data_IF_497661024412
#
_entry.id   IF_497661024412
#
_cell.length_a   1.000
_cell.length_b   1.000
_cell.length_c   1.000
_cell.angle_alpha   90.00
_cell.angle_beta   90.00
_cell.angle_gamma   90.00
#
_symmetry.space_group_name_H-M   'P 1'
#
loop_
_entity.id
_entity.type
_entity.pdbx_description
1 polymer ?
#
# COMPACT_ATOMS: atom_id res chain seq x y z
N UNK A 1 10.54 -6.04 0.83
CA UNK A 1 10.28 -6.70 -0.50
C UNK A 1 10.65 -5.45 -1.47
N UNK A 2 10.88 -6.00 -2.78
CA UNK A 2 11.11 -5.42 -3.88
C UNK A 2 9.93 -5.12 -4.68
N UNK A 3 9.78 -3.97 -6.09
CA UNK A 3 8.61 -4.35 -7.01
C UNK A 3 9.29 -5.41 -7.68
N UNK A 4 8.75 -5.43 -8.63
CA UNK A 4 9.34 -6.75 -9.86
C UNK A 4 10.00 -5.49 -10.55
N UNK A 5 9.33 -4.52 -10.74
CA UNK A 5 9.89 -3.67 -11.85
C UNK A 5 11.50 -2.94 -10.83
N UNK A 6 11.71 -3.30 -9.54
CA UNK A 6 12.68 -2.61 -9.17
C UNK A 6 12.71 -1.42 -8.03
N UNK A 7 11.47 -1.08 -8.14
CA UNK A 7 11.24 -0.34 -6.94
C UNK A 7 11.00 -0.55 -5.42
N UNK A 8 11.32 0.09 -4.54
CA UNK A 8 11.00 -0.27 -3.32
C UNK A 8 9.79 1.04 -2.86
N UNK A 9 8.70 0.69 -1.91
CA UNK A 9 7.79 1.35 -0.84
C UNK A 9 8.18 1.12 0.33
N UNK A 10 8.66 1.87 1.01
CA UNK A 10 8.83 1.99 2.55
C UNK A 10 7.98 2.60 3.10
N UNK A 11 7.76 1.63 3.97
CA UNK A 11 6.34 1.72 5.10
C UNK A 11 6.87 1.95 6.52
N UNK A 12 6.74 2.73 6.96
CA UNK A 12 6.92 3.15 8.85
C UNK A 12 5.55 2.10 9.18
N UNK A 13 6.02 1.41 10.40
CA UNK A 13 5.07 0.58 11.19
C UNK A 13 4.23 1.21 12.26
N UNK A 14 4.40 2.17 12.65
CA UNK A 14 3.95 2.68 14.56
C UNK A 14 2.88 1.95 15.22
N UNK A 15 3.30 0.68 15.90
CA UNK A 15 2.13 0.45 16.87
C UNK A 15 1.17 1.52 17.52
N UNK A 16 0.15 0.40 17.62
CA UNK A 16 -0.82 1.89 18.28
C UNK A 16 -1.66 3.04 17.53
N UNK A 17 -0.84 3.44 16.43
CA UNK A 17 -1.63 4.28 15.50
C UNK A 17 -2.16 3.89 13.74
N UNK A 18 -3.19 3.74 13.46
CA UNK A 18 -3.89 3.93 12.13
C UNK A 18 -2.87 4.51 11.23
N UNK A 19 -3.18 4.08 10.33
CA UNK A 19 -2.49 4.67 8.56
C UNK A 19 -3.73 5.83 8.04
N UNK A 20 -3.89 6.89 8.32
CA UNK A 20 -4.82 7.90 7.75
C UNK A 20 -5.00 7.54 6.63
N UNK A 21 -5.41 8.40 5.70
CA UNK A 21 -6.38 8.18 4.45
C UNK A 21 -5.31 8.97 3.13
N UNK A 22 -4.79 9.28 3.66
CA UNK A 22 -3.76 10.19 2.92
C UNK A 22 -2.23 9.73 2.81
N UNK A 23 -2.18 8.69 3.35
CA UNK A 23 -1.04 7.53 3.46
C UNK A 23 -1.13 7.00 2.92
N UNK A 24 -2.60 6.50 2.84
CA UNK A 24 -2.81 4.94 2.27
C UNK A 24 -2.38 5.20 0.83
N UNK A 25 -3.81 6.60 0.03
CA UNK A 25 -3.53 7.16 -0.88
C UNK A 25 -2.00 6.92 -1.49
N UNK A 26 -1.01 7.63 -1.20
CA UNK A 26 0.39 7.77 -1.09
C UNK A 26 1.02 5.82 -1.26
N UNK A 27 0.82 5.10 -0.58
CA UNK A 27 1.37 3.88 -0.81
C UNK A 27 0.78 2.95 -1.62
N UNK A 28 -0.42 3.71 -2.34
CA UNK A 28 -1.30 2.76 -3.21
C UNK A 28 -0.26 3.35 -5.00
N UNK A 29 -0.08 4.90 -4.21
CA UNK A 29 0.41 5.41 -5.80
C UNK A 29 1.92 4.65 -6.41
N UNK A 30 2.37 5.14 -4.24
CA UNK A 30 4.24 4.80 -4.58
C UNK A 30 4.33 2.85 -4.89
N UNK A 31 3.12 1.81 -4.60
CA UNK A 31 2.96 0.89 -5.54
C UNK A 31 2.96 1.03 -6.74
N UNK A 32 2.63 2.30 -7.81
CA UNK A 32 1.76 1.86 -8.70
C UNK A 32 0.88 0.71 -8.49
N UNK A 33 -0.39 0.61 -8.07
CA UNK A 33 -1.45 0.05 -7.59
C UNK A 33 -2.56 0.65 -8.11
N UNK A 34 -3.89 0.08 -9.48
CA UNK A 34 -4.83 1.12 -9.39
C UNK A 34 -5.75 0.46 -8.68
N UNK A 35 -7.20 1.37 -8.46
CA UNK A 35 -7.65 1.45 -7.36
C UNK A 35 -8.56 0.17 -7.28
N UNK A 36 -8.49 -0.76 -8.44
CA UNK A 36 -9.09 -2.14 -8.78
C UNK A 36 -8.14 -2.86 -8.09
N UNK A 37 -7.07 -3.06 -8.45
CA UNK A 37 -6.19 -3.95 -7.83
C UNK A 37 -6.13 -3.94 -6.29
N UNK A 38 -6.01 -2.90 -5.64
CA UNK A 38 -5.72 -2.20 -4.43
C UNK A 38 -7.26 -3.26 -3.21
N UNK A 39 -8.77 -2.80 -4.12
CA UNK A 39 -9.65 -3.59 -3.66
C UNK A 39 -9.61 -4.82 -4.06
N UNK A 40 -8.96 -5.91 -4.78
CA UNK A 40 -9.25 -7.40 -5.38
C UNK A 40 -7.74 -7.99 -4.15
N UNK A 41 -6.79 -6.96 -3.63
CA UNK A 41 -5.74 -6.73 -2.86
C UNK A 41 -6.45 -7.37 -1.17
N UNK A 42 -7.15 -6.72 -0.85
CA UNK A 42 -7.97 -6.02 0.74
C UNK A 42 -9.17 -7.31 0.50
N UNK A 43 -9.82 -7.47 -0.39
CA UNK A 43 -10.65 -8.47 -0.30
C UNK A 43 -10.09 -9.99 -0.46
N UNK A 44 -8.80 -9.94 -0.30
CA UNK A 44 -8.37 -11.36 -0.54
C UNK A 44 -7.64 -11.86 0.92
N UNK A 45 -7.72 -10.65 1.44
CA UNK A 45 -6.97 -10.25 2.68
C UNK A 45 -7.93 -10.43 4.08
N UNK A 46 -9.33 -10.32 3.75
CA UNK A 46 -10.44 -10.60 4.36
C UNK A 46 -11.10 -11.93 4.90
#
# INVERSE_FOLDING_TARGET
MRHPDGRTTLITVHPGEDIGKGLIRKIISDAKLTRDEWFELIERIL
#
